data_IF_510358275558
#
_entry.id   IF_510358275558
#
_cell.length_a   1.000
_cell.length_b   1.000
_cell.length_c   1.000
_cell.angle_alpha   90.00
_cell.angle_beta   90.00
_cell.angle_gamma   90.00
#
_symmetry.space_group_name_H-M   'P 1'
#
loop_
_entity.id
_entity.type
_entity.pdbx_description
1 polymer ?
#
# COMPACT_ATOMS: atom_id res chain seq x y z
N UNK A 1 -7.72 -37.94 -14.09
CA UNK A 1 -7.02 -38.35 -12.77
C UNK A 1 -6.75 -39.59 -12.69
N UNK A 2 -7.40 -40.55 -12.34
CA UNK A 2 -7.05 -41.76 -12.05
C UNK A 2 -6.56 -42.16 -13.17
N UNK A 3 -6.71 -42.24 -14.34
CA UNK A 3 -5.83 -43.12 -15.45
C UNK A 3 -4.51 -42.54 -15.58
N UNK A 4 -4.72 -40.65 -15.52
CA UNK A 4 -3.61 -40.25 -15.06
C UNK A 4 -2.20 -41.24 -14.02
N UNK A 5 -2.94 -41.19 -12.88
CA UNK A 5 -2.27 -41.88 -11.36
C UNK A 5 -1.73 -43.46 -11.88
N UNK A 6 -2.59 -44.57 -12.52
CA UNK A 6 -2.13 -45.71 -13.14
C UNK A 6 -1.11 -45.79 -14.11
N UNK A 7 -0.90 -44.57 -14.84
CA UNK A 7 -0.20 -44.60 -16.22
C UNK A 7 0.82 -43.88 -15.70
N UNK A 8 1.13 -43.23 -14.02
CA UNK A 8 2.39 -42.92 -13.72
C UNK A 8 2.88 -43.61 -12.42
N UNK A 9 2.13 -45.02 -12.31
CA UNK A 9 2.55 -46.07 -11.28
C UNK A 9 2.33 -45.49 -9.68
N UNK A 10 1.46 -44.05 -9.72
CA UNK A 10 2.04 -43.53 -8.05
C UNK A 10 0.49 -43.49 -7.73
N UNK A 11 0.61 -44.26 -6.21
CA UNK A 11 -0.67 -43.90 -4.98
C UNK A 11 -1.31 -42.46 -5.06
N UNK A 12 -2.14 -42.15 -4.65
CA UNK A 12 -3.21 -40.98 -4.43
C UNK A 12 -1.96 -40.89 -3.14
N UNK A 13 -1.88 -39.53 -2.94
CA UNK A 13 -1.26 -39.16 -2.26
C UNK A 13 0.02 -38.85 -1.16
N UNK A 14 0.74 -40.25 -2.48
CA UNK A 14 2.29 -40.86 -2.07
C UNK A 14 3.36 -40.03 -2.84
N UNK A 15 4.06 -39.97 -1.75
CA UNK A 15 5.35 -38.47 -2.03
C UNK A 15 6.81 -39.56 -2.08
N UNK A 16 7.37 -40.10 -2.55
CA UNK A 16 8.71 -40.79 -2.71
C UNK A 16 9.48 -40.46 -1.50
N UNK A 17 10.08 -41.31 -0.58
CA UNK A 17 10.74 -40.79 0.79
C UNK A 17 11.77 -39.73 0.60
N UNK A 18 12.76 -39.95 -0.71
CA UNK A 18 13.80 -39.14 -0.97
C UNK A 18 13.47 -37.98 -1.36
N UNK A 19 12.19 -37.59 -1.84
CA UNK A 19 11.74 -36.19 -1.84
C UNK A 19 11.79 -35.08 -0.43
N UNK A 20 11.00 -36.04 0.58
CA UNK A 20 11.15 -35.38 2.12
C UNK A 20 12.66 -35.48 2.15
N UNK A 21 13.14 -36.14 1.66
CA UNK A 21 14.44 -36.71 2.42
C UNK A 21 15.59 -34.84 1.76
N UNK A 22 15.26 -34.58 0.67
CA UNK A 22 15.85 -33.48 -0.24
C UNK A 22 15.20 -32.50 0.56
N UNK A 23 13.97 -32.35 0.60
CA UNK A 23 13.55 -30.82 1.46
C UNK A 23 14.09 -30.84 2.58
N UNK A 24 13.67 -32.08 3.39
CA UNK A 24 14.54 -31.82 4.70
C UNK A 24 16.04 -31.21 5.06
N UNK A 25 16.69 -32.10 4.12
CA UNK A 25 18.40 -31.85 4.48
C UNK A 25 18.78 -30.66 3.80
N UNK A 26 17.96 -29.74 3.23
CA UNK A 26 17.68 -28.14 2.20
C UNK A 26 17.16 -27.16 2.80
N UNK A 27 16.11 -26.94 2.35
CA UNK A 27 14.99 -25.95 3.28
C UNK A 27 14.95 -26.41 4.62
N UNK A 28 14.24 -27.31 4.97
CA UNK A 28 13.37 -27.34 6.78
C UNK A 28 15.06 -27.05 7.37
N UNK A 29 16.46 -27.62 6.83
CA UNK A 29 17.84 -27.16 7.88
C UNK A 29 18.17 -25.93 7.56
N UNK A 30 18.15 -25.48 6.41
CA UNK A 30 18.71 -23.84 5.98
C UNK A 30 17.61 -22.91 6.77
N UNK A 31 16.09 -23.20 6.71
CA UNK A 31 15.43 -22.69 7.38
C UNK A 31 15.12 -22.66 9.05
N UNK A 32 15.51 -23.49 9.61
CA UNK A 32 16.04 -23.99 10.99
C UNK A 32 17.11 -23.41 11.39
N UNK A 33 17.97 -22.88 10.88
CA UNK A 33 19.15 -22.64 10.97
C UNK A 33 19.02 -21.18 11.18
N UNK A 34 18.93 -20.62 9.89
CA UNK A 34 18.25 -18.97 9.79
C UNK A 34 17.14 -18.60 11.17
N UNK A 35 16.21 -19.32 11.56
CA UNK A 35 15.28 -19.20 12.16
C UNK A 35 15.72 -18.94 13.97
N UNK A 36 16.89 -20.17 14.28
CA UNK A 36 17.54 -19.98 15.09
C UNK A 36 18.47 -18.65 15.39
N UNK A 37 18.81 -18.83 14.54
CA UNK A 37 19.84 -16.91 14.44
C UNK A 37 19.19 -15.92 14.56
N UNK A 38 18.17 -15.56 14.04
CA UNK A 38 16.56 -14.71 14.52
C UNK A 38 16.59 -14.57 15.15
N UNK A 39 16.10 -16.04 16.11
CA UNK A 39 15.69 -15.66 17.30
C UNK A 39 16.15 -15.76 18.64
N UNK A 40 17.66 -15.81 18.36
CA UNK A 40 18.60 -15.37 19.41
C UNK A 40 18.70 -13.87 19.54
N UNK A 41 19.42 -13.22 18.09
CA UNK A 41 19.40 -11.64 18.23
C UNK A 41 17.72 -11.42 18.52
N UNK A 42 16.37 -11.57 18.26
CA UNK A 42 15.51 -11.01 18.50
C UNK A 42 15.27 -11.32 20.44
N UNK A 43 15.77 -12.11 20.88
CA UNK A 43 15.96 -12.18 22.10
C UNK A 43 16.66 -11.45 22.94
N UNK A 44 17.48 -11.05 21.96
CA UNK A 44 18.85 -10.04 23.34
C UNK A 44 18.72 -8.59 22.91
N UNK A 45 17.38 -8.58 21.77
CA UNK A 45 16.98 -6.58 21.67
C UNK A 45 15.73 -6.71 21.75
N UNK A 46 15.03 -7.51 22.46
CA UNK A 46 13.93 -7.59 22.10
C UNK A 46 13.23 -6.40 23.48
N UNK A 47 12.64 -5.20 22.94
CA UNK A 47 11.93 -4.17 23.87
C UNK A 47 9.95 -4.26 23.28
N UNK A 48 9.84 -3.56 24.20
CA UNK A 48 8.20 -3.47 24.17
C UNK A 48 7.71 -2.34 22.62
N UNK A 49 8.95 -1.51 21.99
CA UNK A 49 8.74 -0.91 21.40
C UNK A 49 8.80 -2.29 19.39
N UNK A 50 9.78 -2.52 19.95
CA UNK A 50 9.98 -3.94 19.08
C UNK A 50 8.88 -4.54 18.98
N UNK A 51 8.23 -5.01 19.83
CA UNK A 51 7.18 -5.89 19.61
C UNK A 51 5.70 -5.34 19.41
N UNK A 52 5.77 -4.24 19.75
CA UNK A 52 4.90 -3.29 18.81
C UNK A 52 4.78 -3.11 17.49
N UNK A 53 5.92 -2.89 16.83
CA UNK A 53 6.51 -3.06 15.80
C UNK A 53 5.76 -4.46 15.17
N UNK A 54 6.77 -5.17 15.29
CA UNK A 54 6.32 -6.77 14.87
C UNK A 54 5.48 -7.08 14.74
N UNK A 55 4.38 -6.68 15.84
CA UNK A 55 2.62 -6.96 15.69
C UNK A 55 1.74 -5.84 15.09
N UNK A 56 2.44 -4.50 14.67
CA UNK A 56 1.51 -3.47 13.66
C UNK A 56 0.91 -2.47 14.28
N UNK A 57 0.83 -2.78 15.99
CA UNK A 57 0.54 -2.19 16.88
C UNK A 57 1.15 -0.57 17.16
N UNK A 58 1.65 0.23 16.07
CA UNK A 58 1.65 1.75 15.96
C UNK A 58 0.42 2.04 15.62
N UNK A 59 -0.14 2.70 16.90
CA UNK A 59 -1.24 3.63 16.32
C UNK A 59 -0.61 5.41 16.49
N UNK A 60 -1.34 6.10 15.96
CA UNK A 60 -1.00 7.78 15.55
C UNK A 60 -2.31 7.91 15.94
N UNK A 61 -1.96 9.16 16.54
CA UNK A 61 -2.87 10.27 16.79
C UNK A 61 -2.98 11.22 15.42
N UNK A 62 -3.99 11.31 14.72
CA UNK A 62 -3.97 12.14 13.63
C UNK A 62 -4.30 13.39 13.71
N UNK A 63 -4.96 13.48 14.80
CA UNK A 63 -5.58 14.99 15.21
C UNK A 63 -4.33 15.99 15.39
N UNK A 64 -3.48 15.30 16.32
CA UNK A 64 -1.99 15.89 16.67
C UNK A 64 -1.19 16.31 15.63
N UNK A 65 -0.98 15.52 14.64
CA UNK A 65 0.02 15.39 14.26
C UNK A 65 -0.23 15.66 12.91
N UNK A 66 -1.17 15.65 12.33
CA UNK A 66 -1.84 16.53 10.74
C UNK A 66 -2.29 17.89 10.75
N UNK A 67 -1.65 18.43 10.23
CA UNK A 67 -1.81 20.21 9.81
C UNK A 67 -3.68 19.85 9.50
N UNK A 68 -4.40 21.25 9.72
CA UNK A 68 -5.66 21.85 9.35
C UNK A 68 -5.17 22.67 7.76
N UNK A 69 -6.19 22.71 6.82
CA UNK A 69 -5.51 23.61 5.65
C UNK A 69 -6.43 24.55 5.50
N UNK A 70 -5.81 25.92 5.77
CA UNK A 70 -7.26 27.31 5.39
C UNK A 70 -7.41 27.65 4.00
N UNK A 71 -8.19 28.58 3.75
CA UNK A 71 -8.79 28.59 2.45
C UNK A 71 -7.57 29.74 1.29
N UNK A 72 -6.49 29.66 2.33
CA UNK A 72 -5.39 30.34 1.32
C UNK A 72 -4.46 29.47 0.31
N UNK A 73 -4.64 27.80 0.72
CA UNK A 73 -4.33 27.04 0.49
C UNK A 73 -5.31 26.27 -1.05
N UNK A 74 -4.71 26.91 -2.19
CA UNK A 74 -4.74 26.64 -2.87
C UNK A 74 -3.83 25.74 -4.14
N UNK A 75 -3.67 24.50 -3.58
CA UNK A 75 -3.06 23.48 -4.64
C UNK A 75 -3.75 21.93 -5.16
N UNK A 76 -3.42 21.12 -6.36
CA UNK A 76 -3.73 20.21 -6.17
C UNK A 76 -3.64 18.80 -4.92
N UNK A 77 -4.37 18.83 -4.90
CA UNK A 77 -4.53 17.78 -3.42
C UNK A 77 -3.88 16.57 -3.36
N UNK A 78 -2.89 16.39 -4.79
CA UNK A 78 -1.50 15.41 -4.76
C UNK A 78 -0.90 16.18 -4.13
N UNK A 79 -0.48 17.25 -3.76
CA UNK A 79 0.38 17.97 -2.63
C UNK A 79 0.03 17.94 -1.65
N UNK A 80 -1.32 18.61 -1.26
CA UNK A 80 -1.59 18.09 0.15
C UNK A 80 -1.36 16.38 0.97
N UNK A 81 -1.51 15.74 -0.67
CA UNK A 81 -1.45 14.37 0.27
C UNK A 81 -0.21 13.71 0.29
N UNK A 82 0.82 14.53 -0.16
CA UNK A 82 2.34 13.91 -0.35
C UNK A 82 2.39 14.62 0.87
N UNK A 83 2.50 16.01 1.35
CA UNK A 83 2.89 16.30 2.60
C UNK A 83 2.35 15.54 4.01
N UNK A 84 1.13 15.04 4.13
CA UNK A 84 0.30 14.28 4.50
C UNK A 84 0.86 12.93 5.12
N UNK A 85 1.21 11.89 3.55
CA UNK A 85 2.15 11.11 3.79
C UNK A 85 3.02 10.81 4.45
N UNK A 86 3.98 11.97 4.18
CA UNK A 86 5.54 12.63 4.86
C UNK A 86 5.20 12.02 6.21
N UNK A 87 3.89 13.36 6.83
CA UNK A 87 4.27 13.63 8.25
C UNK A 87 3.64 11.73 8.88
N UNK A 88 3.06 11.31 8.30
CA UNK A 88 2.10 9.79 8.71
C UNK A 88 3.53 8.90 8.52
N UNK A 89 4.16 8.75 7.77
CA UNK A 89 5.36 7.99 7.57
C UNK A 89 6.68 8.35 8.28
N UNK A 90 6.92 9.55 8.62
CA UNK A 90 7.96 9.62 9.42
C UNK A 90 7.42 9.26 10.99
N UNK A 91 6.27 9.43 11.39
CA UNK A 91 5.49 9.25 13.25
C UNK A 91 5.62 7.63 13.27
N UNK A 92 5.30 6.84 11.48
CA UNK A 92 4.84 5.32 11.81
C UNK A 92 5.97 4.65 11.14
N UNK A 93 6.84 4.08 12.11
CA UNK A 93 7.96 3.40 11.30
C UNK A 93 7.77 2.23 10.28
N UNK A 94 6.10 1.31 10.12
CA UNK A 94 5.51 0.60 9.77
C UNK A 94 5.09 0.95 8.19
N UNK A 95 4.70 2.15 8.17
CA UNK A 95 4.66 3.22 6.61
C UNK A 95 6.04 2.74 5.99
N UNK A 96 5.46 2.20 4.74
CA UNK A 96 6.72 2.14 3.57
C UNK A 96 5.70 2.06 1.92
N UNK A 97 6.26 2.53 1.20
CA UNK A 97 5.96 2.20 -0.13
C UNK A 97 6.36 2.94 -0.94
N UNK A 98 5.66 3.24 -2.54
CA UNK A 98 6.53 4.21 -3.43
C UNK A 98 5.60 4.73 -4.49
N UNK A 99 6.13 4.29 -6.14
CA UNK A 99 5.34 4.27 -7.22
C UNK A 99 6.15 3.69 -7.92
N UNK A 100 5.13 3.61 -9.28
CA UNK A 100 5.37 2.83 -10.27
C UNK A 100 6.21 3.91 -11.44
N UNK A 101 6.54 4.38 -11.11
CA UNK A 101 7.87 5.28 -11.90
C UNK A 101 7.21 7.02 -11.74
N UNK A 102 6.79 6.91 -11.36
CA UNK A 102 5.68 8.01 -11.01
C UNK A 102 5.86 9.23 -9.64
N UNK A 103 7.27 8.82 -8.82
CA UNK A 103 6.85 9.58 -7.57
C UNK A 103 7.05 10.43 -7.64
N UNK A 104 7.81 11.40 -8.64
CA UNK A 104 7.73 12.72 -8.72
C UNK A 104 6.60 13.92 -9.26
N UNK A 105 5.65 12.90 -10.00
CA UNK A 105 4.21 13.52 -10.80
C UNK A 105 3.15 13.08 -9.63
N UNK A 106 3.24 11.69 -8.72
CA UNK A 106 2.20 11.85 -7.55
C UNK A 106 2.57 12.23 -5.99
N UNK A 107 3.72 12.51 -6.30
CA UNK A 107 4.24 13.60 -4.78
C UNK A 107 4.02 12.07 -3.56
N UNK A 108 3.80 11.14 -3.81
CA UNK A 108 3.58 9.99 -2.90
C UNK A 108 4.99 9.08 -2.94
N UNK A 109 5.84 9.70 -1.75
CA UNK A 109 7.12 9.69 -1.15
C UNK A 109 7.05 8.92 -0.07
N UNK A 110 8.16 7.43 -0.44
CA UNK A 110 8.64 7.12 1.08
C UNK A 110 9.68 7.84 2.06
N UNK A 111 9.67 7.41 3.08
CA UNK A 111 10.52 7.86 3.53
C UNK A 111 11.89 7.29 3.89
N UNK A 112 13.01 8.08 4.77
CA UNK A 112 14.34 7.16 4.79
C UNK A 112 14.97 6.63 3.93
N UNK A 113 15.37 7.44 2.57
CA UNK A 113 15.29 6.85 1.29
C UNK A 113 14.98 5.74 0.60
N UNK A 114 15.88 5.32 -0.72
CA UNK A 114 15.32 4.53 -1.45
C UNK A 114 15.81 2.59 -0.18
N UNK A 115 14.88 1.86 -0.63
CA UNK A 115 15.01 0.61 -0.15
C UNK A 115 16.04 0.16 -1.40
N UNK A 116 16.89 -0.33 -1.09
CA UNK A 116 18.07 -0.79 -1.97
C UNK A 116 18.95 -2.17 -1.02
N UNK A 117 19.50 -2.73 -1.75
CA UNK A 117 21.16 -3.87 -1.62
C UNK A 117 21.55 -2.94 -0.50
N UNK A 118 22.22 -1.27 -0.56
CA UNK A 118 22.46 -0.67 0.05
C UNK A 118 22.18 -0.51 1.25
N UNK A 119 20.66 -0.02 1.62
CA UNK A 119 19.54 0.49 2.20
C UNK A 119 18.97 -0.33 2.61
N UNK A 120 18.74 -1.25 3.14
CA UNK A 120 17.58 -1.93 3.77
C UNK A 120 16.72 -1.37 4.57
N UNK A 121 16.95 -0.03 5.15
CA UNK A 121 16.16 0.35 6.01
C UNK A 121 15.25 2.03 5.32
N UNK A 122 15.69 1.62 4.15
CA UNK A 122 14.98 2.29 3.09
C UNK A 122 13.23 2.43 3.08
N UNK A 123 12.68 3.17 3.21
CA UNK A 123 10.90 3.14 2.79
C UNK A 123 10.73 3.59 2.07
N UNK A 124 10.93 4.48 1.04
CA UNK A 124 10.76 4.09 -0.41
C UNK A 124 11.14 3.36 -1.29
N UNK A 125 10.39 2.80 -2.27
CA UNK A 125 10.52 1.55 -3.30
C UNK A 125 10.39 1.94 -4.46
N UNK A 126 11.30 2.12 -5.36
CA UNK A 126 11.04 2.69 -6.43
C UNK A 126 10.73 0.66 -7.55
N UNK A 127 9.26 1.42 -7.39
CA UNK A 127 8.84 -0.41 -8.45
C UNK A 127 9.26 -0.23 -9.91
N UNK A 128 9.16 1.09 -10.29
CA UNK A 128 9.45 0.87 -11.59
C UNK A 128 8.12 0.55 -12.39
N UNK A 129 7.92 0.78 -13.94
CA UNK A 129 6.27 0.40 -14.61
C UNK A 129 6.19 -0.91 -14.59
N UNK A 130 5.59 -0.98 -13.60
CA UNK A 130 4.70 -2.08 -12.68
C UNK A 130 3.89 -2.34 -11.69
N UNK A 131 2.78 -2.20 -12.52
CA UNK A 131 1.27 -1.24 -11.54
C UNK A 131 1.30 -2.66 -10.98
N UNK A 132 1.01 -3.74 -11.44
CA UNK A 132 0.07 -5.22 -11.10
C UNK A 132 1.51 -5.53 -9.54
N UNK A 133 2.77 -5.59 -10.05
CA UNK A 133 3.54 -6.34 -9.39
C UNK A 133 3.69 -4.79 -8.06
N UNK A 134 3.61 -4.35 -7.93
CA UNK A 134 3.48 -2.83 -7.37
C UNK A 134 2.52 -3.20 -6.40
N UNK A 135 1.16 -3.70 -6.75
CA UNK A 135 0.12 -4.06 -5.62
C UNK A 135 0.48 -5.25 -5.14
N UNK A 136 0.93 -6.24 -6.01
CA UNK A 136 0.96 -7.66 -5.37
C UNK A 136 2.00 -7.55 -4.08
N UNK A 137 3.20 -6.50 -4.59
CA UNK A 137 4.00 -6.16 -3.58
C UNK A 137 3.78 -5.72 -2.34
N UNK A 138 2.95 -4.82 -2.64
CA UNK A 138 2.28 -4.09 -1.06
C UNK A 138 1.28 -5.07 -0.47
N UNK A 139 0.65 -5.94 -1.23
CA UNK A 139 -0.59 -6.96 -0.26
C UNK A 139 0.68 -7.55 0.52
N UNK A 140 1.44 -8.14 0.03
CA UNK A 140 2.58 -9.24 0.61
C UNK A 140 2.94 -8.07 1.78
N UNK A 141 3.48 -6.91 1.61
CA UNK A 141 4.00 -5.97 2.85
C UNK A 141 2.80 -5.97 4.37
N UNK A 142 1.59 -5.80 3.71
CA UNK A 142 0.55 -5.68 4.19
C UNK A 142 0.05 -7.11 5.21
N UNK A 143 0.30 -8.11 4.74
CA UNK A 143 0.29 -9.33 5.13
C UNK A 143 1.18 -9.95 6.13
N UNK A 144 2.51 -9.00 6.31
CA UNK A 144 3.77 -8.67 7.47
C UNK A 144 3.37 -8.09 8.32
N UNK A 145 1.60 -6.97 8.03
CA UNK A 145 1.41 -6.31 9.30
C UNK A 145 2.04 -4.61 9.25
N UNK A 146 3.11 -4.63 7.71
CA UNK A 146 3.51 -3.38 7.68
C UNK A 146 2.19 -2.40 6.83
N UNK A 147 2.10 -1.12 7.07
CA UNK A 147 1.60 -0.29 6.26
C UNK A 147 1.94 0.09 5.00
N UNK A 148 1.51 -0.23 3.79
CA UNK A 148 1.77 -0.51 2.37
C UNK A 148 1.33 0.48 1.78
N UNK A 149 1.56 1.74 1.00
CA UNK A 149 1.53 2.38 0.83
C UNK A 149 1.88 2.23 -1.47
N UNK A 150 0.84 2.38 -2.18
CA UNK A 150 1.45 2.48 -3.84
C UNK A 150 0.61 3.23 -4.11
N UNK A 151 1.35 3.97 -6.05
CA UNK A 151 0.75 5.10 -6.19
C UNK A 151 1.35 5.16 -8.17
N UNK A 152 0.27 5.51 -8.72
CA UNK A 152 0.40 5.52 -9.92
C UNK A 152 -0.49 6.85 -10.06
N UNK A 153 -0.42 7.16 -11.77
CA UNK A 153 -1.69 8.01 -12.07
C UNK A 153 -3.16 6.74 -12.08
N UNK A 154 -3.94 7.78 -12.04
CA UNK A 154 -4.99 7.22 -12.03
C UNK A 154 -5.98 6.33 -13.32
N UNK A 155 -5.45 6.96 -14.17
CA UNK A 155 -5.58 5.89 -15.45
C UNK A 155 -5.04 4.62 -15.77
N UNK A 156 -3.62 4.47 -14.88
CA UNK A 156 -3.35 3.23 -14.98
C UNK A 156 -3.86 2.37 -13.62
N UNK A 157 -4.65 2.24 -13.37
CA UNK A 157 -5.31 1.58 -12.10
C UNK A 157 -5.82 0.48 -12.65
N UNK A 158 -5.84 0.35 -14.54
CA UNK A 158 -6.16 -0.67 -14.83
C UNK A 158 -5.22 -1.99 -14.80
N UNK A 159 -4.09 -1.35 -14.69
CA UNK A 159 -3.04 -2.69 -14.45
C UNK A 159 -3.18 -3.24 -13.28
N UNK A 160 -3.34 -2.36 -12.29
CA UNK A 160 -3.32 -3.15 -10.86
C UNK A 160 -4.54 -3.26 -10.33
N UNK A 161 -5.86 -3.26 -10.79
CA UNK A 161 -7.10 -3.63 -10.63
C UNK A 161 -7.38 -5.12 -9.67
N UNK A 162 -6.04 -6.16 -10.51
CA UNK A 162 -6.41 -7.14 -9.75
C UNK A 162 -5.99 -6.96 -8.15
N UNK A 163 -4.32 -6.44 -8.52
CA UNK A 163 -4.41 -6.34 -7.05
C UNK A 163 -5.55 -5.87 -6.31
N UNK A 164 -5.87 -4.50 -6.63
CA UNK A 164 -6.53 -3.92 -5.40
C UNK A 164 -7.92 -4.86 -4.99
N UNK A 165 -8.37 -5.45 -6.00
CA UNK A 165 -9.02 -7.24 -5.72
C UNK A 165 -9.25 -7.85 -4.77
N UNK A 166 -7.72 -8.08 -4.91
CA UNK A 166 -7.24 -9.42 -4.17
C UNK A 166 -7.00 -8.56 -2.39
N UNK A 167 -6.64 -7.48 -2.35
CA UNK A 167 -6.45 -6.47 -1.30
C UNK A 167 -7.93 -6.70 -0.51
N UNK A 168 -8.86 -6.23 -0.51
CA UNK A 168 -10.67 -6.43 -0.56
C UNK A 168 -10.48 -7.75 -0.25
N UNK A 169 -10.69 -8.99 -0.91
CA UNK A 169 -10.82 -10.16 -0.54
C UNK A 169 -10.29 -10.51 0.34
N UNK A 170 -8.82 -10.32 0.78
CA UNK A 170 -7.85 -10.09 1.92
C UNK A 170 -8.17 -10.15 2.83
N UNK A 171 -8.49 -8.88 2.89
CA UNK A 171 -8.96 -7.60 3.95
C UNK A 171 -7.91 -7.42 4.36
N UNK A 172 -6.52 -6.55 3.39
CA UNK A 172 -5.25 -6.16 3.58
C UNK A 172 -5.65 -4.69 4.06
N UNK A 173 -4.69 -4.01 4.70
CA UNK A 173 -5.13 -2.15 4.45
C UNK A 173 -4.05 -1.47 4.02
N UNK A 174 -3.82 -1.90 3.02
CA UNK A 174 -3.12 -1.46 1.61
C UNK A 174 -3.54 -0.17 0.99
N UNK A 175 -2.72 1.18 1.03
CA UNK A 175 -3.15 2.20 0.66
C UNK A 175 -3.05 2.42 -0.84
N UNK A 176 -3.87 2.20 -1.83
CA UNK A 176 -3.53 2.74 -3.15
C UNK A 176 -3.90 4.34 -3.53
N UNK A 177 -2.78 4.70 -3.86
CA UNK A 177 -2.75 6.45 -4.16
C UNK A 177 -2.75 7.11 -5.59
N UNK A 178 -3.75 7.03 -5.89
CA UNK A 178 -3.77 7.53 -6.94
C UNK A 178 -3.54 9.35 -7.23
N UNK A 179 -3.07 9.90 -8.61
CA UNK A 179 -2.92 11.25 -8.79
C UNK A 179 -3.53 11.33 -10.32
N UNK A 180 -3.60 12.59 -10.36
CA UNK A 180 -4.53 12.69 -12.15
C UNK A 180 -5.52 11.81 -12.34
N UNK A 181 -6.77 12.74 -11.59
CA UNK A 181 -8.38 12.05 -11.43
C UNK A 181 -8.62 12.24 -12.11
N UNK A 182 -8.88 13.06 -13.03
CA UNK A 182 -9.82 13.23 -14.03
C UNK A 182 -9.34 13.92 -15.74
N UNK A 183 -10.08 14.07 -16.39
CA UNK A 183 -9.80 14.56 -17.95
C UNK A 183 -9.44 16.12 -17.55
N UNK A 184 -9.25 16.74 -17.01
CA UNK A 184 -8.43 18.30 -16.15
C UNK A 184 -6.73 17.74 -15.92
N UNK A 185 -6.43 16.76 -16.25
CA UNK A 185 -4.80 16.24 -16.80
C UNK A 185 -4.31 17.23 -17.72
N UNK A 186 -4.82 17.67 -18.91
CA UNK A 186 -4.46 18.82 -20.04
C UNK A 186 -3.56 18.16 -21.28
N UNK A 187 -2.36 18.64 -21.50
CA UNK A 187 -1.67 18.15 -22.49
C UNK A 187 -1.80 16.34 -22.55
N UNK A 188 -1.66 15.59 -21.53
CA UNK A 188 -1.18 14.37 -21.08
C UNK A 188 -2.04 13.38 -22.63
N UNK A 189 -3.29 13.77 -22.55
CA UNK A 189 -3.93 13.44 -23.84
C UNK A 189 -4.90 11.99 -23.21
N UNK A 190 -5.38 11.55 -24.20
CA UNK A 190 -6.37 10.36 -24.31
C UNK A 190 -5.83 9.62 -23.00
N UNK A 191 -4.62 8.89 -23.54
CA UNK A 191 -4.29 7.49 -22.64
C UNK A 191 -3.60 7.99 -21.34
N UNK A 192 -4.14 8.94 -20.54
CA UNK A 192 -3.60 9.27 -19.31
C UNK A 192 -5.27 10.08 -18.52
N UNK A 193 -5.86 10.01 -19.37
CA UNK A 193 -7.14 10.57 -18.80
C UNK A 193 -8.15 9.43 -18.45
N UNK A 194 -8.22 9.65 -16.90
CA UNK A 194 -9.72 8.64 -16.44
C UNK A 194 -10.61 8.98 -16.85
N UNK A 195 -11.86 8.10 -17.09
CA UNK A 195 -13.45 8.20 -17.41
C UNK A 195 -13.96 6.69 -16.93
N UNK A 196 -13.55 5.56 -16.77
CA UNK A 196 -14.16 4.82 -16.24
C UNK A 196 -13.87 3.93 -15.25
N UNK A 197 -12.72 4.61 -14.75
CA UNK A 197 -11.59 4.08 -13.48
C UNK A 197 -12.32 4.33 -12.32
N UNK A 198 -13.22 5.11 -12.28
CA UNK A 198 -13.66 5.67 -10.87
C UNK A 198 -14.92 4.38 -10.35
N UNK A 199 -15.70 4.63 -11.94
CA UNK A 199 -17.12 3.16 -11.45
C UNK A 199 -16.26 2.28 -11.15
N UNK A 200 -15.41 1.66 -11.81
CA UNK A 200 -14.55 0.25 -11.94
C UNK A 200 -13.83 -0.06 -10.62
N UNK A 201 -13.30 0.84 -9.54
CA UNK A 201 -12.91 0.62 -8.39
C UNK A 201 -13.94 0.72 -7.41
N UNK A 202 -14.92 1.58 -7.65
CA UNK A 202 -16.12 1.19 -6.77
C UNK A 202 -16.64 0.39 -6.58
N UNK A 203 -17.01 -0.89 -7.75
CA UNK A 203 -17.58 -2.03 -8.20
C UNK A 203 -17.13 -3.36 -7.39
N UNK A 204 -16.05 -2.63 -6.79
CA UNK A 204 -15.16 -4.58 -5.99
C UNK A 204 -15.46 -3.53 -4.75
N UNK A 205 -15.53 -4.99 -4.21
CA UNK A 205 -16.28 -5.14 -2.83
C UNK A 205 -15.32 -5.40 -1.97
N UNK A 206 -15.72 -4.63 -0.24
CA UNK A 206 -14.43 -4.35 0.94
C UNK A 206 -13.43 -3.42 0.55
N UNK A 207 -13.40 -2.29 -0.64
CA UNK A 207 -12.42 -1.28 -0.95
C UNK A 207 -13.43 0.03 -0.98
N UNK A 208 -12.59 0.72 0.36
CA UNK A 208 -12.92 2.15 0.38
C UNK A 208 -12.68 2.94 -1.00
N UNK A 209 -13.24 3.52 -1.41
CA UNK A 209 -12.75 4.56 -2.60
C UNK A 209 -13.58 6.04 -2.26
N UNK A 210 -11.99 7.36 -2.15
CA UNK A 210 -12.10 7.95 -1.48
C UNK A 210 -11.74 9.43 -2.20
N UNK A 211 -12.20 9.95 -3.24
CA UNK A 211 -12.24 11.54 -4.16
C UNK A 211 -12.43 12.67 -3.09
N UNK A 212 -11.10 13.19 -2.88
CA UNK A 212 -11.59 14.32 -1.72
C UNK A 212 -11.39 15.33 -2.50
N UNK A 213 -12.63 16.22 -2.10
CA UNK A 213 -12.78 17.66 -2.87
C UNK A 213 -11.29 19.01 -2.52
N UNK A 214 -11.14 18.84 -1.62
CA UNK A 214 -9.78 19.70 -1.26
C UNK A 214 -8.67 19.39 -0.19
N UNK A 215 -8.37 20.08 0.40
CA UNK A 215 -7.16 19.50 0.77
C UNK A 215 -7.67 18.81 2.75
N UNK A 216 -8.50 19.57 2.67
CA UNK A 216 -9.46 19.21 4.39
C UNK A 216 -10.00 18.06 4.06
N UNK A 217 -10.55 17.81 3.39
CA UNK A 217 -11.26 16.35 2.53
C UNK A 217 -9.87 14.80 2.21
N UNK A 218 -8.87 15.89 2.05
CA UNK A 218 -7.74 14.88 1.71
C UNK A 218 -6.76 14.32 2.87
N UNK A 219 -7.01 15.18 3.97
CA UNK A 219 -6.21 15.36 5.29
C UNK A 219 -7.11 13.82 5.86
N UNK A 220 -8.97 13.96 6.09
CA UNK A 220 -9.90 12.79 6.51
C UNK A 220 -9.35 11.34 5.35
N UNK A 221 -9.41 11.74 4.44
CA UNK A 221 -9.23 10.65 3.42
C UNK A 221 -7.61 9.68 3.24
N UNK A 222 -6.83 10.36 4.37
CA UNK A 222 -5.41 10.23 4.94
C UNK A 222 -5.59 9.07 6.34
N UNK A 223 -6.42 9.55 7.39
CA UNK A 223 -7.13 9.57 8.64
C UNK A 223 -7.60 8.17 8.07
N UNK A 224 -8.89 8.06 7.34
CA UNK A 224 -9.30 6.61 7.06
C UNK A 224 -8.65 5.86 6.87
N UNK A 225 -8.15 5.65 5.73
CA UNK A 225 -6.87 4.87 4.86
C UNK A 225 -5.50 4.56 5.82
N UNK A 226 -5.23 5.25 6.82
CA UNK A 226 -4.12 4.54 7.66
C UNK A 226 -4.47 4.51 9.04
N UNK A 227 -5.59 4.54 9.39
CA UNK A 227 -6.46 3.87 10.79
C UNK A 227 -7.08 2.74 10.52
N UNK A 228 -7.26 2.25 9.34
CA UNK A 228 -7.96 1.17 8.86
C UNK A 228 -6.97 -0.08 9.37
N UNK A 229 -7.55 -1.20 9.54
CA UNK A 229 -6.45 -2.58 9.51
C UNK A 229 -6.91 -3.84 8.63
N UNK A 230 -8.01 -3.76 8.12
CA UNK A 230 -8.71 -5.07 7.63
C UNK A 230 -9.77 -4.19 6.03
N UNK A 231 -8.84 -3.52 5.39
CA UNK A 231 -9.86 -3.15 4.64
C UNK A 231 -8.98 -2.10 3.73
N UNK A 232 -8.44 -2.34 2.24
CA UNK A 232 -7.90 -1.28 1.30
C UNK A 232 -8.50 -0.53 1.09
N UNK A 233 -7.91 1.05 1.18
CA UNK A 233 -8.48 2.20 0.66
C UNK A 233 -7.39 2.74 -0.61
N UNK A 234 -8.75 2.79 -1.89
CA UNK A 234 -8.06 3.65 -2.95
C UNK A 234 -8.47 5.19 -2.77
N UNK A 235 -7.38 6.37 -2.67
CA UNK A 235 -7.82 7.84 -2.60
C UNK A 235 -7.15 8.51 -4.00
N UNK A 236 -8.11 9.13 -4.23
CA UNK A 236 -7.92 9.63 -5.91
C UNK A 236 -7.95 10.85 -5.92
N UNK A 237 -6.89 11.98 -5.94
CA UNK A 237 -5.96 12.84 -6.21
C UNK A 237 -6.18 13.83 -7.19
N UNK A 238 -6.14 15.05 -7.34
CA UNK A 238 -6.14 15.81 -8.73
C UNK A 238 -4.56 16.54 -8.51
N UNK A 239 -4.13 16.63 -10.27
CA UNK A 239 -3.33 16.80 -10.58
C UNK A 239 -3.31 18.41 -10.99
N UNK A 240 -4.94 19.18 -10.87
CA UNK A 240 -4.94 20.81 -11.05
C UNK A 240 -5.18 21.00 -9.64
N UNK A 241 -4.94 22.30 -9.26
CA UNK A 241 -5.24 22.95 -8.37
C UNK A 241 -6.42 23.14 -7.94
N UNK A 242 -6.69 22.63 -6.47
CA UNK A 242 -8.53 22.70 -5.79
C UNK A 242 -8.25 23.93 -4.63
N UNK A 243 -9.36 24.98 -4.80
CA UNK A 243 -9.54 26.04 -3.33
C UNK A 243 -9.99 25.10 -2.38
N UNK A 244 -9.31 25.20 -0.96
CA UNK A 244 -9.86 24.49 -0.05
C UNK A 244 -11.09 25.53 0.46
N UNK A 245 -12.50 24.70 0.26
CA UNK A 245 -13.71 25.24 0.72
C UNK A 245 -14.14 24.91 1.99
N UNK A 246 -14.12 23.94 2.05
CA UNK A 246 -14.53 23.25 3.52
C UNK A 246 -13.40 24.29 4.92
N UNK A 247 -14.04 23.94 6.07
CA UNK A 247 -13.29 23.78 7.09
C UNK A 247 -12.77 22.39 7.55
N UNK A 248 -12.06 22.22 8.20
CA UNK A 248 -11.72 20.74 8.91
C UNK A 248 -12.68 20.40 10.09
N UNK A 249 -13.86 21.15 10.50
CA UNK A 249 -14.85 21.01 11.30
C UNK A 249 -16.37 20.78 10.02
N UNK A 250 -16.12 20.92 9.00
CA UNK A 250 -17.17 20.88 7.71
C UNK A 250 -16.81 19.69 6.94
N UNK A 251 -15.69 19.25 6.83
CA UNK A 251 -15.00 17.50 6.57
C UNK A 251 -16.21 16.89 7.10
N UNK A 252 -16.92 15.65 6.26
CA UNK A 252 -17.56 14.64 7.00
C UNK A 252 -17.07 13.34 5.99
N UNK A 253 -16.07 13.36 5.68
CA UNK A 253 -15.68 12.43 4.10
C UNK A 253 -15.91 11.10 5.03
N UNK A 254 -15.63 11.04 6.53
CA UNK A 254 -16.55 9.26 7.01
C UNK A 254 -17.56 9.25 7.07
N UNK A 255 -18.72 9.91 6.99
CA UNK A 255 -20.24 9.74 6.73
C UNK A 255 -20.40 9.47 5.07
N UNK A 256 -19.26 9.28 4.14
CA UNK A 256 -19.69 8.77 2.84
C UNK A 256 -20.36 10.02 2.00
#
# INVERSE_FOLDING_TARGET
VVEMRNNLNSDPFSIPQEVYDYYRNTFVKRGNSCYRKWFKNYKINKTEEIEKILNGEIKLNFDEILPSFDSSYNNPTRKAGGSLLNIIATNNPLVIGGSADLASSTIAIGVDRDFSSQNKLGRHINFGVREHAMAAISNGLAIHKLRPFCSTFFAFVDYLKPGIRMAGLSKLPTVFIFSHDSIAVGEDGPTHHPIEQLTMIRSIPNVDVIRPADANETKEAYKIAFSKTDSPTCIVLSRQALPTILSEKETEVSKG
#
